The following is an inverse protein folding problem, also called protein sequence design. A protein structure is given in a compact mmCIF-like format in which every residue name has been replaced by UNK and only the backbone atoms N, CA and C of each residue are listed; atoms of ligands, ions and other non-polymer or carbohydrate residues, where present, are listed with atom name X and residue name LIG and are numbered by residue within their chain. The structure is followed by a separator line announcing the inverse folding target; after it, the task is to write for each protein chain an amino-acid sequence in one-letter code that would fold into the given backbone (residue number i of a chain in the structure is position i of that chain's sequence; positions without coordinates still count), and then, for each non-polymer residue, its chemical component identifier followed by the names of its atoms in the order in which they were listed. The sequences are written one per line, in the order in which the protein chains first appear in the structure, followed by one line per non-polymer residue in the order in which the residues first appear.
data_IF_395220524451
#
_entry.id   IF_395220524451
#
_cell.length_a   1.000
_cell.length_b   1.000
_cell.length_c   1.000
_cell.angle_alpha   90.00
_cell.angle_beta   90.00
_cell.angle_gamma   90.00
#
_symmetry.space_group_name_H-M   'P 1'
#
loop_
_entity.id
_entity.type
_entity.pdbx_description
1 polymer ?
#
# COMPACT_ATOMS: atom_id res chain seq x y z
N UNK A 1 -4.12 16.26 -10.12
CA UNK A 1 -5.24 14.66 -9.83
C UNK A 1 -4.90 14.01 -9.12
N UNK A 2 -5.48 13.43 -8.02
CA UNK A 2 -4.60 12.20 -7.54
C UNK A 2 -4.40 10.91 -8.59
N UNK A 3 -3.31 10.35 -7.97
CA UNK A 3 -2.93 9.22 -9.41
C UNK A 3 -3.62 7.70 -9.12
N UNK A 4 -4.51 7.77 -8.00
CA UNK A 4 -4.89 6.52 -7.11
C UNK A 4 -6.74 6.56 -7.19
N UNK A 5 -7.14 5.49 -6.70
CA UNK A 5 -8.40 5.20 -7.09
C UNK A 5 -9.03 5.61 -5.73
N UNK A 6 -10.33 6.10 -5.68
CA UNK A 6 -10.82 6.67 -4.11
C UNK A 6 -12.62 6.33 -4.45
N UNK A 7 -12.81 5.58 -5.16
CA UNK A 7 -13.74 4.97 -5.71
C UNK A 7 -13.28 3.06 -5.90
N UNK A 8 -14.37 2.62 -5.52
CA UNK A 8 -14.81 1.09 -5.86
C UNK A 8 -16.35 0.90 -6.12
N UNK A 9 -16.09 -0.07 -7.28
CA UNK A 9 -17.78 -0.60 -8.03
C UNK A 9 -17.82 -2.35 -6.93
N UNK A 10 -18.78 -1.48 -6.14
CA UNK A 10 -19.04 -3.16 -5.48
C UNK A 10 -19.78 -4.19 -5.85
N UNK A 11 -19.17 -5.24 -5.97
CA UNK A 11 -19.41 -6.47 -6.95
C UNK A 11 -20.81 -7.10 -6.52
N UNK A 12 -21.52 -6.87 -5.37
CA UNK A 12 -22.25 -6.94 -4.62
C UNK A 12 -23.42 -6.55 -4.84
N UNK A 13 -23.38 -5.11 -5.04
CA UNK A 13 -24.59 -4.15 -4.65
C UNK A 13 -24.56 -3.46 -6.28
N UNK A 14 -23.52 -3.57 -6.72
CA UNK A 14 -23.31 -2.99 -8.42
C UNK A 14 -23.07 -1.42 -8.42
N UNK A 15 -23.00 -0.95 -7.00
CA UNK A 15 -23.21 0.49 -6.64
C UNK A 15 -21.68 0.78 -6.46
N UNK A 16 -21.46 2.44 -6.90
CA UNK A 16 -20.19 3.01 -7.21
C UNK A 16 -20.19 3.32 -4.92
N UNK A 17 -19.18 3.03 -4.31
CA UNK A 17 -18.80 3.68 -3.36
C UNK A 17 -17.37 3.98 -3.00
N UNK A 18 -17.22 4.98 -1.67
CA UNK A 18 -15.95 5.17 -1.02
C UNK A 18 -15.15 3.94 -0.49
N UNK A 19 -13.67 3.65 -1.39
CA UNK A 19 -12.90 2.60 -1.07
C UNK A 19 -12.72 2.38 0.29
N UNK A 20 -12.94 1.54 1.14
CA UNK A 20 -12.65 1.13 2.42
C UNK A 20 -10.94 0.41 2.62
N UNK A 21 -10.45 0.03 3.64
CA UNK A 21 -9.54 -0.83 4.02
C UNK A 21 -9.61 -1.91 3.73
N UNK A 22 -10.56 -2.66 3.60
CA UNK A 22 -10.87 -4.07 3.24
C UNK A 22 -10.87 -3.92 1.65
N UNK A 23 -11.12 -3.46 1.20
CA UNK A 23 -11.15 -3.56 -0.67
C UNK A 23 -9.80 -3.29 -0.82
N UNK A 24 -8.63 -2.61 -0.57
CA UNK A 24 -7.22 -2.35 -0.23
C UNK A 24 -6.51 -3.95 0.00
N UNK A 25 -6.77 -4.19 1.21
CA UNK A 25 -6.69 -5.86 1.87
C UNK A 25 -6.66 -7.05 0.38
N UNK A 26 -8.21 -6.95 0.11
CA UNK A 26 -7.96 -7.49 -1.19
C UNK A 26 -7.99 -7.78 -2.44
N UNK A 27 -7.32 -6.23 -2.75
CA UNK A 27 -7.11 -5.82 -3.75
C UNK A 27 -5.27 -6.43 -3.83
N UNK A 28 -4.52 -6.07 -2.69
CA UNK A 28 -3.79 -6.90 -2.15
C UNK A 28 -3.09 -8.22 -2.59
N UNK A 29 -4.32 -9.03 -2.04
CA UNK A 29 -4.46 -10.16 -2.10
C UNK A 29 -4.23 -10.82 -3.53
N UNK A 30 -5.50 -10.15 -4.16
CA UNK A 30 -5.36 -10.31 -5.92
C UNK A 30 -4.07 -10.41 -6.67
N UNK A 31 -3.08 -9.05 -6.24
CA UNK A 31 -1.99 -8.65 -6.79
C UNK A 31 -1.14 -9.81 -6.94
N UNK A 32 -0.60 -10.28 -4.97
CA UNK A 32 0.02 -11.31 -4.80
C UNK A 32 -0.16 -12.88 -5.57
N UNK A 33 -1.02 -12.44 -6.32
CA UNK A 33 -1.40 -14.18 -7.22
C UNK A 33 -1.20 -13.94 -8.28
N UNK A 34 -1.25 -12.69 -9.03
CA UNK A 34 -0.72 -11.98 -10.12
C UNK A 34 0.55 -12.70 -10.87
N UNK A 35 0.80 -13.74 -11.63
CA UNK A 35 2.41 -14.10 -11.89
C UNK A 35 3.20 -12.87 -12.77
N UNK A 36 2.27 -11.98 -13.81
CA UNK A 36 3.31 -11.52 -14.17
C UNK A 36 2.95 -9.80 -13.61
N UNK A 37 2.65 -9.60 -12.74
CA UNK A 37 3.44 -8.71 -11.95
C UNK A 37 3.87 -8.70 -10.33
N UNK A 38 4.86 -7.85 -10.80
CA UNK A 38 6.42 -8.02 -9.93
C UNK A 38 6.23 -7.11 -8.92
N UNK A 39 5.53 -6.31 -8.97
CA UNK A 39 5.13 -4.92 -7.96
C UNK A 39 4.17 -4.75 -7.55
N UNK A 40 3.51 -4.65 -6.11
CA UNK A 40 2.54 -4.16 -5.79
C UNK A 40 2.73 -2.09 -5.46
N UNK A 41 1.45 -1.59 -6.27
CA UNK A 41 0.94 -0.06 -6.28
C UNK A 41 -0.11 0.36 -4.81
N UNK A 42 0.29 1.19 -4.20
CA UNK A 42 -0.43 1.75 -3.13
C UNK A 42 -1.75 2.63 -4.16
N UNK A 43 -2.22 1.56 -4.70
CA UNK A 43 -2.79 2.41 -5.86
C UNK A 43 -4.23 2.52 -5.93
N UNK A 44 -4.70 2.74 -4.22
CA UNK A 44 -5.88 2.71 -3.86
C UNK A 44 -5.80 3.51 -1.94
N UNK A 45 -6.86 5.09 -2.36
CA UNK A 45 -7.20 5.83 -1.21
C UNK A 45 -8.30 5.32 -0.75
N UNK A 46 -8.44 4.84 0.52
CA UNK A 46 -9.65 4.84 1.53
C UNK A 46 -10.12 5.85 2.98
N UNK A 47 -11.41 5.39 2.77
CA UNK A 47 -12.14 6.65 3.52
C UNK A 47 -12.32 6.60 5.30
N UNK A 48 -11.77 5.02 5.19
CA UNK A 48 -11.88 4.67 6.91
C UNK A 48 -10.69 5.40 7.74
N UNK A 49 -9.43 5.80 7.25
CA UNK A 49 -8.78 5.91 7.68
C UNK A 49 -8.12 7.16 7.69
N UNK A 50 -7.57 8.38 8.72
CA UNK A 50 -7.17 9.47 8.62
C UNK A 50 -6.03 9.88 7.75
N UNK A 51 -6.74 11.23 7.06
CA UNK A 51 -5.74 11.34 6.19
C UNK A 51 -4.18 11.46 6.49
N UNK A 52 -3.90 11.58 8.22
CA UNK A 52 -2.44 11.89 8.50
C UNK A 52 -1.83 10.45 8.67
N UNK A 53 -2.34 9.12 7.98
CA UNK A 53 -2.15 8.00 8.65
C UNK A 53 -2.25 7.28 7.06
N UNK A 54 -2.58 8.09 5.98
CA UNK A 54 -2.96 7.49 4.97
C UNK A 54 -1.32 6.70 4.38
N UNK A 55 -0.29 7.74 4.20
CA UNK A 55 0.93 6.96 3.46
C UNK A 55 1.24 5.80 4.01
N UNK A 56 1.82 5.69 5.32
CA UNK A 56 2.31 5.19 6.25
C UNK A 56 1.32 3.55 6.52
N UNK A 57 -0.06 3.88 6.47
CA UNK A 57 -0.90 3.02 6.05
C UNK A 57 -1.33 2.06 5.40
N UNK A 58 -1.33 2.64 4.09
CA UNK A 58 -1.29 2.01 2.83
C UNK A 58 -0.20 0.79 2.55
N UNK A 59 1.14 1.85 2.92
CA UNK A 59 2.15 0.73 2.53
C UNK A 59 2.17 -0.68 4.19
N UNK A 60 1.74 -0.09 5.36
CA UNK A 60 1.98 -1.47 6.26
C UNK A 60 0.85 -2.51 5.23
N UNK A 61 -0.55 -1.87 4.93
CA UNK A 61 -1.27 -3.01 4.51
C UNK A 61 -0.82 -3.64 3.47
N UNK A 62 0.09 -3.15 2.41
CA UNK A 62 0.13 -3.60 1.54
C UNK A 62 1.61 -4.84 1.34
N UNK A 63 2.21 -4.57 2.79
CA UNK A 63 3.34 -5.53 2.85
C UNK A 63 2.74 -6.51 4.02
N UNK A 64 1.51 -6.37 4.36
CA UNK A 64 1.27 -7.25 5.37
C UNK A 64 0.27 -8.61 4.56
N UNK A 65 -0.11 -8.20 3.30
CA UNK A 65 -0.97 -9.12 2.85
C UNK A 65 0.04 -9.72 1.37
N UNK A 66 1.02 -9.01 0.63
CA UNK A 66 1.74 -9.86 -0.56
C UNK A 66 3.46 -9.64 0.06
N UNK A 67 4.02 -9.91 -0.14
CA UNK A 67 5.45 -10.47 -0.42
C UNK A 67 6.25 -9.55 -1.82
N UNK A 68 5.48 -9.45 -2.64
CA UNK A 68 6.07 -8.49 -3.62
C UNK A 68 6.27 -7.12 -3.14
N UNK A 69 7.39 -6.43 -3.86
CA UNK A 69 7.84 -4.93 -3.45
C UNK A 69 6.84 -4.07 -3.71
N UNK A 70 7.08 -3.24 -2.79
CA UNK A 70 5.51 -2.24 -3.24
C UNK A 70 6.51 -0.93 -3.73
N UNK A 71 5.49 -0.41 -4.47
CA UNK A 71 6.07 0.87 -4.93
C UNK A 71 4.37 1.96 -4.57
N UNK A 72 5.29 2.90 -3.93
CA UNK A 72 4.46 3.73 -3.04
C UNK A 72 5.17 5.31 -3.27
N UNK A 73 3.70 6.19 -2.78
CA UNK A 73 4.81 7.71 -2.34
C UNK A 73 4.61 8.09 -1.13
N UNK A 74 5.41 9.34 -0.91
CA UNK A 74 5.33 10.04 0.49
C UNK A 74 4.18 11.65 0.21
N UNK A 75 3.14 11.39 0.79
CA UNK A 75 2.82 12.69 0.83
C UNK A 75 3.13 14.04 2.03
N UNK A 76 3.57 13.25 3.05
CA UNK A 76 3.69 13.71 4.10
C UNK A 76 4.85 14.09 4.56
N UNK A 77 6.29 14.79 4.78
CA UNK A 77 7.49 14.13 5.07
C UNK A 77 7.29 14.13 6.57
N UNK A 78 6.44 13.73 7.01
CA UNK A 78 6.39 13.76 8.66
C UNK A 78 5.64 11.92 8.49
N UNK A 79 5.10 11.50 7.65
CA UNK A 79 4.98 9.65 7.05
C UNK A 79 6.65 9.36 7.01
N UNK A 80 7.52 9.99 6.82
CA UNK A 80 9.22 9.33 5.91
C UNK A 80 9.56 8.27 7.15
N UNK A 81 9.79 9.20 8.22
CA UNK A 81 10.13 8.36 9.62
C UNK A 81 9.17 6.79 9.67
N UNK A 82 7.78 7.05 9.68
CA UNK A 82 7.13 5.56 10.38
C UNK A 82 7.29 4.82 8.48
N UNK A 83 7.09 5.37 7.71
CA UNK A 83 7.20 4.49 6.68
C UNK A 83 8.54 3.79 6.96
N UNK A 84 9.81 4.46 7.04
CA UNK A 84 11.39 3.78 6.98
C UNK A 84 11.10 2.17 7.82
N UNK A 85 10.60 2.93 9.34
CA UNK A 85 10.56 2.06 10.60
C UNK A 85 9.67 0.77 9.60
N UNK A 86 8.66 0.66 8.99
CA UNK A 86 7.71 0.07 8.53
C UNK A 86 8.64 -1.13 7.58
N UNK A 87 9.52 -0.46 7.10
CA UNK A 87 10.25 -0.86 5.68
C UNK A 87 11.55 -2.16 6.45
N UNK A 88 11.79 -1.22 7.35
CA UNK A 88 12.83 -1.83 8.46
C UNK A 88 12.48 -3.06 9.09
N UNK A 89 11.26 -3.04 9.50
CA UNK A 89 10.92 -4.19 10.30
C UNK A 89 10.83 -5.41 9.19
N UNK A 90 10.40 -5.32 7.84
CA UNK A 90 10.51 -6.60 6.56
C UNK A 90 12.04 -6.99 6.54
N UNK A 91 13.04 -5.91 7.30
CA UNK A 91 14.66 -6.37 6.79
C UNK A 91 15.27 -6.77 7.98
N UNK A 92 16.73 -6.96 7.86
CA UNK A 92 17.73 -7.52 9.14
C UNK A 92 18.20 -5.87 9.90
N UNK A 93 18.36 -5.39 8.64
CA UNK A 93 18.81 -4.41 9.34
C UNK A 93 18.59 -3.27 7.88
N UNK A 94 19.39 -1.37 8.34
CA UNK A 94 19.28 -0.79 7.43
C UNK A 94 20.25 -1.40 6.05
N UNK A 95 21.26 -1.64 6.23
CA UNK A 95 22.03 -2.04 5.29
C UNK A 95 21.56 -3.27 4.26
N UNK A 96 20.96 -4.32 5.11
CA UNK A 96 20.03 -5.39 4.31
C UNK A 96 19.22 -4.23 3.30
N UNK A 97 17.83 -3.78 3.79
CA UNK A 97 17.35 -2.42 3.36
C UNK A 97 18.19 -1.95 2.05
N UNK A 98 19.13 -1.71 2.12
CA UNK A 98 19.42 -0.70 1.07
C UNK A 98 20.01 -1.84 -0.05
N UNK A 99 20.43 -2.79 0.14
CA UNK A 99 20.80 -3.71 -0.65
C UNK A 99 19.34 -4.58 -1.46
N UNK A 100 18.78 -5.04 -0.54
CA UNK A 100 17.61 -5.70 -1.55
C UNK A 100 16.15 -4.77 -1.05
N UNK A 101 16.02 -3.42 -1.08
CA UNK A 101 15.24 -2.83 -0.94
C UNK A 101 13.26 -3.87 -1.12
N UNK A 102 12.22 -3.39 -0.12
CA UNK A 102 11.05 -3.64 -0.54
C UNK A 102 9.87 -2.36 -0.93
N UNK A 103 10.69 -1.47 -0.31
CA UNK A 103 9.65 0.10 -1.11
C UNK A 103 10.05 0.93 -1.95
N UNK A 104 10.00 1.25 -2.99
CA UNK A 104 10.04 1.72 -3.68
C UNK A 104 8.96 3.27 -3.86
N UNK A 105 9.51 4.45 -3.93
CA UNK A 105 9.01 5.81 -3.13
C UNK A 105 9.42 7.44 -4.45
#
# INVERSE_FOLDING_TARGET
RPWAAIFILDVNTGDIREALTEDFIRFSKVVEQLEYIEAQSTALVYNDVPRIAQDWHRLYIALSNCYKPVITGTFRKESFSTMKEILLACRLSEKDLAKKTIGYF
#
